data_IF_841124643603
#
_entry.id   IF_841124643603
#
_cell.length_a   1.000
_cell.length_b   1.000
_cell.length_c   1.000
_cell.angle_alpha   90.00
_cell.angle_beta   90.00
_cell.angle_gamma   90.00
#
_symmetry.space_group_name_H-M   'P 1'
#
loop_
_entity.id
_entity.type
_entity.pdbx_description
1 polymer ?
#
# COMPACT_ATOMS: atom_id res chain seq x y z
N UNK A 1 -6.68 -24.58 7.18
CA UNK A 1 -6.82 -23.27 7.78
C UNK A 1 -6.15 -22.84 9.13
N UNK A 2 -4.95 -22.90 8.78
CA UNK A 2 -3.97 -23.05 10.40
C UNK A 2 -2.94 -21.94 10.50
N UNK A 3 -3.51 -21.21 12.25
CA UNK A 3 -2.58 -20.28 12.27
C UNK A 3 -1.26 -20.55 12.65
N UNK A 4 -0.33 -20.36 12.03
CA UNK A 4 0.97 -20.76 11.98
C UNK A 4 1.45 -19.66 13.58
N UNK A 5 2.65 -19.95 13.66
CA UNK A 5 3.35 -19.82 14.96
C UNK A 5 4.31 -18.40 14.59
N UNK A 6 3.60 -17.67 13.42
CA UNK A 6 4.52 -16.53 12.91
C UNK A 6 3.41 -15.10 12.62
N UNK A 7 2.41 -16.05 13.01
CA UNK A 7 1.06 -15.14 12.80
C UNK A 7 0.64 -15.41 11.43
N UNK A 8 1.34 -15.80 10.04
CA UNK A 8 0.38 -16.34 9.38
C UNK A 8 -0.93 -17.41 8.73
N UNK A 9 -1.59 -17.01 8.16
CA UNK A 9 -2.55 -18.25 7.56
C UNK A 9 -2.09 -19.24 7.05
N UNK A 10 -1.70 -20.60 6.75
CA UNK A 10 -1.67 -21.59 6.29
C UNK A 10 -2.85 -22.42 5.65
N UNK A 11 -3.57 -21.82 4.45
CA UNK A 11 -4.64 -22.38 3.94
C UNK A 11 -4.07 -23.65 3.00
N UNK A 12 -3.95 -24.69 3.84
CA UNK A 12 -3.69 -25.89 2.63
C UNK A 12 -3.40 -26.09 1.28
N UNK A 13 -2.83 -26.25 0.26
CA UNK A 13 -2.94 -26.02 -0.96
C UNK A 13 -3.20 -24.69 -2.05
N UNK A 14 -3.29 -23.21 -1.00
CA UNK A 14 -3.23 -22.20 -1.82
C UNK A 14 -2.09 -21.43 -1.42
N UNK A 15 -1.27 -21.34 -2.60
CA UNK A 15 -0.18 -19.82 -2.38
C UNK A 15 -0.75 -19.05 -3.76
N UNK A 16 -0.73 -17.73 -3.72
CA UNK A 16 -1.12 -16.77 -4.84
C UNK A 16 -0.47 -17.22 -6.52
N UNK A 17 0.92 -17.52 -6.46
CA UNK A 17 2.10 -18.03 -7.46
C UNK A 17 1.46 -19.26 -7.94
N UNK A 18 0.08 -20.10 -7.35
CA UNK A 18 -0.39 -21.25 -7.81
C UNK A 18 -1.46 -20.62 -8.73
N UNK A 19 -1.71 -19.74 -8.68
CA UNK A 19 -3.25 -19.21 -9.57
C UNK A 19 -2.87 -18.56 -10.86
N UNK A 20 -3.52 -18.44 -12.47
CA UNK A 20 -2.93 -18.14 -12.94
C UNK A 20 -2.90 -16.67 -12.86
N UNK A 21 -2.27 -15.66 -13.84
CA UNK A 21 -2.22 -14.31 -13.98
C UNK A 21 -3.47 -13.41 -13.88
N UNK A 22 -4.25 -13.89 -13.98
CA UNK A 22 -5.58 -12.93 -13.86
C UNK A 22 -5.90 -12.81 -13.17
N UNK A 23 -6.29 -14.43 -12.23
CA UNK A 23 -6.95 -14.41 -10.94
C UNK A 23 -5.70 -13.91 -9.80
N UNK A 24 -4.52 -13.82 -9.88
CA UNK A 24 -3.76 -13.32 -9.32
C UNK A 24 -3.56 -11.28 -9.26
N UNK A 25 -3.84 -11.04 -10.63
CA UNK A 25 -4.24 -9.17 -10.68
C UNK A 25 -5.55 -9.34 -10.05
N UNK A 26 -6.98 -10.04 -10.04
CA UNK A 26 -7.68 -9.92 -9.56
C UNK A 26 -7.58 -9.71 -8.34
N UNK A 27 -6.96 -10.52 -7.60
CA UNK A 27 -6.67 -10.75 -5.61
C UNK A 27 -6.15 -10.27 -4.82
N UNK A 28 -4.62 -8.85 -6.14
CA UNK A 28 -4.04 -8.47 -5.85
C UNK A 28 -4.84 -6.77 -5.58
N UNK A 29 -5.59 -6.80 -6.66
CA UNK A 29 -6.41 -5.67 -6.66
C UNK A 29 -7.33 -5.48 -5.49
N UNK A 30 -7.97 -6.60 -5.19
CA UNK A 30 -9.14 -6.76 -4.48
C UNK A 30 -8.28 -6.66 -3.07
N UNK A 31 -7.24 -7.30 -2.56
CA UNK A 31 -6.31 -6.70 -1.61
C UNK A 31 -6.11 -5.59 -1.40
N UNK A 32 -5.38 -4.86 -2.17
CA UNK A 32 -5.80 -3.41 -2.45
C UNK A 32 -6.49 -2.46 -1.76
N UNK A 33 -7.83 -2.99 -2.86
CA UNK A 33 -9.01 -2.12 -2.19
C UNK A 33 -9.25 -2.42 -1.04
N UNK A 34 -9.12 -3.26 -0.39
CA UNK A 34 -9.94 -3.41 0.79
C UNK A 34 -9.19 -2.92 2.02
N UNK A 35 -7.41 -3.12 1.71
CA UNK A 35 -6.78 -1.87 2.78
C UNK A 35 -7.04 -0.46 2.85
N UNK A 36 -7.53 -0.16 1.41
CA UNK A 36 -7.84 1.06 0.78
C UNK A 36 -9.14 1.41 1.38
N UNK A 37 -10.45 1.01 1.50
CA UNK A 37 -11.73 0.82 1.97
C UNK A 37 -11.27 1.05 3.80
N UNK A 38 -11.02 0.51 4.50
CA UNK A 38 -10.06 0.09 5.84
C UNK A 38 -9.24 1.31 6.49
N UNK A 39 -8.54 1.50 5.74
CA UNK A 39 -8.13 3.25 6.15
C UNK A 39 -8.97 4.77 5.46
N UNK A 40 -9.90 4.33 4.84
CA UNK A 40 -11.20 5.72 4.82
C UNK A 40 -11.83 5.49 5.84
N UNK A 41 -12.23 4.29 6.04
CA UNK A 41 -13.35 3.62 7.13
C UNK A 41 -12.90 4.11 8.43
N UNK A 42 -11.23 3.94 8.66
CA UNK A 42 -11.25 4.02 10.42
C UNK A 42 -10.72 5.23 10.62
N UNK A 43 -10.59 6.40 9.84
CA UNK A 43 -10.37 8.16 9.72
C UNK A 43 -11.55 8.37 10.51
N UNK A 44 -13.18 8.68 9.99
CA UNK A 44 -13.55 9.42 10.71
C UNK A 44 -14.27 8.42 12.29
N UNK A 45 -14.01 7.61 12.55
CA UNK A 45 -14.21 6.76 13.52
C UNK A 45 -13.34 6.94 14.81
N UNK A 46 -11.70 7.07 14.15
CA UNK A 46 -10.68 7.70 15.17
C UNK A 46 -10.80 9.10 15.74
N UNK A 47 -11.34 10.16 14.64
CA UNK A 47 -11.68 11.36 14.67
C UNK A 47 -12.83 11.85 15.61
N UNK A 48 -13.91 10.89 16.02
CA UNK A 48 -14.77 10.87 16.63
C UNK A 48 -14.46 11.34 18.39
N UNK A 49 -12.89 10.76 18.68
CA UNK A 49 -12.77 10.71 19.89
C UNK A 49 -11.43 11.69 20.12
N UNK A 50 -10.41 11.49 18.77
CA UNK A 50 -9.21 12.31 18.91
C UNK A 50 -9.12 13.26 17.61
N UNK A 51 -7.98 14.44 17.57
CA UNK A 51 -7.62 15.22 16.60
C UNK A 51 -7.34 14.73 15.70
N UNK A 52 -7.24 15.91 14.23
CA UNK A 52 -6.71 15.40 12.93
C UNK A 52 -5.08 15.25 13.07
N UNK A 53 -4.57 16.09 14.16
CA UNK A 53 -3.16 16.50 14.05
C UNK A 53 -2.68 14.82 14.98
N UNK A 54 -3.24 14.33 15.84
CA UNK A 54 -3.28 13.12 16.53
C UNK A 54 -3.52 11.90 15.42
N UNK A 55 -4.29 11.91 14.85
CA UNK A 55 -4.33 11.12 13.25
C UNK A 55 -3.13 11.13 12.43
N UNK A 56 -3.02 12.18 12.17
CA UNK A 56 -1.08 11.98 11.51
C UNK A 56 -0.11 11.61 11.77
N UNK A 57 0.16 11.57 13.21
CA UNK A 57 0.95 11.40 14.19
C UNK A 57 0.76 9.62 13.95
N UNK A 58 -0.37 9.13 14.11
CA UNK A 58 -0.79 7.41 14.27
C UNK A 58 -0.81 7.06 13.13
N UNK A 59 -1.06 7.67 11.48
CA UNK A 59 -0.83 7.32 10.83
C UNK A 59 0.82 7.00 10.13
N UNK A 60 1.44 8.28 10.51
CA UNK A 60 2.91 7.68 10.68
C UNK A 60 3.17 6.65 10.75
N UNK A 61 3.11 6.09 12.51
CA UNK A 61 3.65 5.25 13.08
C UNK A 61 3.07 3.90 12.55
N UNK A 62 1.52 3.62 12.00
CA UNK A 62 1.09 2.55 11.91
C UNK A 62 1.74 2.10 10.31
N UNK A 63 1.89 3.16 9.37
CA UNK A 63 2.50 2.95 7.99
C UNK A 63 4.08 2.66 8.15
N UNK A 64 4.92 3.03 9.09
CA UNK A 64 6.51 3.07 9.17
C UNK A 64 6.44 1.25 10.33
N UNK A 65 5.30 0.72 10.85
CA UNK A 65 5.58 -0.27 11.45
C UNK A 65 4.48 -1.43 10.90
N UNK A 66 3.90 -1.20 10.07
CA UNK A 66 3.38 -1.90 8.98
C UNK A 66 4.00 -2.13 8.06
N UNK A 67 4.28 -1.02 6.93
CA UNK A 67 5.14 -0.95 5.69
C UNK A 67 6.06 -2.14 5.45
N UNK A 68 7.44 -2.73 6.14
CA UNK A 68 8.01 -3.33 5.67
C UNK A 68 7.31 -4.96 5.82
N UNK A 69 6.67 -4.63 7.15
CA UNK A 69 6.01 -6.64 7.07
C UNK A 69 5.29 -6.79 6.22
N UNK A 70 4.08 -6.01 5.86
CA UNK A 70 3.78 -6.61 4.51
C UNK A 70 4.14 -6.37 3.22
N UNK A 71 5.49 -5.48 3.04
CA UNK A 71 6.12 -5.98 1.51
C UNK A 71 6.29 -7.03 1.76
N UNK A 72 7.44 -7.19 2.62
CA UNK A 72 8.08 -8.60 3.19
C UNK A 72 7.37 -10.00 2.52
N UNK A 73 6.12 -9.63 3.41
CA UNK A 73 4.83 -10.84 3.25
C UNK A 73 4.94 -11.22 2.01
N UNK A 74 4.47 -10.06 1.23
CA UNK A 74 3.72 -9.69 -0.27
C UNK A 74 4.78 -10.34 -1.38
N UNK A 75 6.11 -10.38 -1.35
CA UNK A 75 7.12 -10.41 -1.71
C UNK A 75 7.68 -11.97 -1.66
N UNK A 76 7.41 -12.67 -0.44
CA UNK A 76 7.17 -13.90 -0.42
C UNK A 76 6.16 -14.46 -1.07
N UNK A 77 4.82 -14.16 -1.10
CA UNK A 77 3.40 -15.17 -1.16
C UNK A 77 3.48 -14.78 -2.84
N UNK A 78 4.21 -13.83 -3.54
CA UNK A 78 3.92 -13.83 -4.96
C UNK A 78 5.38 -13.74 -5.52
N UNK A 79 6.13 -14.49 -4.89
CA UNK A 79 7.74 -14.60 -5.40
C UNK A 79 8.58 -14.22 -6.10
N UNK A 80 8.81 -12.85 -5.35
CA UNK A 80 9.91 -11.90 -6.85
C UNK A 80 10.59 -11.12 -5.17
N UNK A 81 10.66 -11.70 -4.09
CA UNK A 81 12.23 -11.32 -3.49
C UNK A 81 13.77 -10.50 -4.37
N UNK A 82 13.89 -9.55 -3.52
CA UNK A 82 15.01 -9.20 -4.22
C UNK A 82 15.46 -7.73 -3.36
N UNK A 83 16.43 -6.98 -4.31
CA UNK A 83 17.11 -5.68 -3.41
C UNK A 83 17.30 -4.82 -4.42
N UNK A 84 16.68 -4.88 -5.53
CA UNK A 84 17.18 -4.18 -6.98
C UNK A 84 15.84 -3.17 -6.96
N UNK A 85 16.22 -2.21 -7.86
CA UNK A 85 15.28 -1.38 -8.44
C UNK A 85 14.06 -2.10 -9.15
N UNK A 86 13.91 -3.27 -10.22
CA UNK A 86 13.46 -4.13 -10.25
C UNK A 86 12.05 -4.62 -8.75
N UNK A 87 12.59 -5.08 -7.56
CA UNK A 87 11.97 -5.91 -6.59
C UNK A 87 11.13 -4.23 -5.89
N UNK A 88 11.95 -3.39 -5.91
CA UNK A 88 11.50 -2.15 -5.14
C UNK A 88 9.96 -2.01 -6.40
N UNK A 89 9.95 -1.25 -7.57
CA UNK A 89 9.21 -1.46 -8.38
C UNK A 89 8.01 -2.41 -8.55
N UNK A 90 8.18 -3.30 -8.34
CA UNK A 90 7.21 -4.53 -8.10
C UNK A 90 5.90 -4.33 -6.82
N UNK A 91 6.77 -3.89 -5.79
CA UNK A 91 6.52 -3.67 -4.44
C UNK A 91 5.67 -2.82 -4.65
N UNK A 92 5.75 -1.46 -4.97
CA UNK A 92 5.00 -0.55 -5.07
C UNK A 92 3.58 -0.55 -6.37
N UNK A 93 3.97 -1.32 -7.34
CA UNK A 93 2.42 -1.56 -8.22
C UNK A 93 1.45 -2.33 -7.20
N UNK A 94 2.03 -3.38 -5.94
CA UNK A 94 1.44 -3.83 -4.93
C UNK A 94 0.95 -3.75 -3.77
N UNK A 95 1.56 -2.40 -3.56
CA UNK A 95 1.70 -1.34 -2.48
C UNK A 95 -0.12 -1.21 -1.93
N UNK A 96 -0.50 -1.08 -1.03
CA UNK A 96 -1.88 -0.69 -0.58
C UNK A 96 -2.06 0.79 -0.26
N UNK A 97 -0.98 1.60 -0.45
CA UNK A 97 -0.68 3.10 -0.46
C UNK A 97 -0.77 3.25 -1.75
N UNK A 98 -0.41 2.79 -2.93
CA UNK A 98 -1.10 2.53 -4.23
C UNK A 98 -1.78 2.22 -4.69
N UNK A 99 -2.85 2.14 -4.32
CA UNK A 99 -4.41 1.44 -5.22
C UNK A 99 -4.87 2.10 -6.25
N UNK A 100 -4.73 0.81 -7.52
CA UNK A 100 -5.20 1.34 -9.20
C UNK A 100 -6.14 2.30 -8.95
N UNK A 101 -6.61 2.84 -9.38
CA UNK A 101 -7.45 4.01 -10.07
C UNK A 101 -7.71 5.29 -8.71
N UNK A 102 -7.08 5.18 -7.75
CA UNK A 102 -7.01 6.09 -6.89
C UNK A 102 -5.35 6.82 -7.01
N UNK A 103 -4.70 6.11 -7.12
CA UNK A 103 -3.05 6.46 -8.03
C UNK A 103 -2.77 6.31 -9.48
N UNK A 104 -2.58 7.38 -9.71
CA UNK A 104 -1.75 6.82 -11.36
C UNK A 104 -0.17 6.91 -11.37
N UNK A 105 0.31 5.64 -11.35
CA UNK A 105 1.56 5.57 -11.00
C UNK A 105 2.17 5.30 -12.42
N UNK A 106 3.61 5.70 -13.03
CA UNK A 106 4.42 5.29 -14.02
C UNK A 106 5.73 4.91 -13.35
N UNK A 107 5.95 3.75 -14.16
CA UNK A 107 7.48 3.51 -13.89
C UNK A 107 7.83 3.10 -14.80
N UNK A 108 9.55 3.14 -14.86
CA UNK A 108 10.44 3.20 -16.04
C UNK A 108 11.64 2.06 -15.53
N UNK A 109 11.78 1.16 -15.73
CA UNK A 109 13.10 0.07 -15.27
C UNK A 109 14.07 0.93 -16.33
N UNK A 110 15.23 1.16 -16.04
CA UNK A 110 16.57 1.60 -16.84
C UNK A 110 17.49 0.09 -16.73
N UNK A 111 17.35 -0.49 -15.60
CA UNK A 111 18.31 -1.72 -15.00
C UNK A 111 18.31 -1.29 -13.61
N UNK A 112 18.73 -2.75 -12.46
CA UNK A 112 18.92 -2.81 -10.95
C UNK A 112 18.92 -1.64 -10.27
N UNK A 113 19.99 -0.64 -10.53
CA UNK A 113 20.43 0.15 -10.41
C UNK A 113 19.70 1.44 -10.25
N UNK A 114 19.01 1.72 -11.59
CA UNK A 114 18.91 3.14 -12.12
C UNK A 114 16.72 2.82 -12.74
N UNK A 115 16.40 4.06 -12.76
CA UNK A 115 14.96 4.12 -13.35
C UNK A 115 14.38 4.95 -12.91
N UNK A 116 13.20 5.39 -13.37
CA UNK A 116 12.26 6.55 -13.32
C UNK A 116 10.74 5.99 -12.75
N UNK A 117 10.30 6.96 -12.02
CA UNK A 117 8.66 6.42 -10.92
C UNK A 117 8.36 8.29 -11.51
N UNK A 118 7.34 8.01 -11.57
CA UNK A 118 6.00 9.25 -11.32
C UNK A 118 4.85 9.35 -11.57
N UNK A 119 4.52 10.63 -10.85
CA UNK A 119 2.84 10.30 -10.44
C UNK A 119 1.72 11.04 -11.52
N UNK A 120 1.04 10.67 -12.31
CA UNK A 120 0.50 11.35 -13.10
C UNK A 120 -0.79 11.27 -12.63
N UNK A 121 -1.54 11.29 -11.79
CA UNK A 121 -2.55 11.79 -10.30
C UNK A 121 -2.46 10.84 -9.13
N UNK A 122 -3.09 11.73 -8.26
CA UNK A 122 -2.30 11.61 -6.78
C UNK A 122 -4.24 11.86 -6.03
N UNK A 123 -4.40 10.35 -5.91
CA UNK A 123 -6.00 10.58 -5.05
C UNK A 123 -6.06 11.41 -3.75
N UNK A 124 -4.91 10.88 -3.38
CA UNK A 124 -4.50 11.55 -1.28
C UNK A 124 -4.56 12.95 -1.91
N UNK A 125 -4.23 13.72 -2.61
CA UNK A 125 -4.04 15.26 -2.63
C UNK A 125 -5.48 15.35 -3.48
N UNK A 126 -6.25 14.80 -3.99
CA UNK A 126 -7.37 15.26 -4.65
C UNK A 126 -8.53 15.37 -3.59
N UNK A 127 -8.40 14.32 -2.88
CA UNK A 127 -9.10 14.16 -1.54
C UNK A 127 -9.19 15.52 -0.55
N UNK A 128 -8.04 15.71 -0.44
CA UNK A 128 -7.32 16.83 0.72
C UNK A 128 -7.41 18.41 0.34
N UNK A 129 -7.13 18.44 -1.21
CA UNK A 129 -7.16 19.50 -1.74
C UNK A 129 -8.36 20.32 -1.61
N UNK A 130 -9.72 19.97 -1.53
CA UNK A 130 -10.81 20.52 -1.47
C UNK A 130 -11.02 21.25 0.37
N UNK A 131 -10.24 20.71 1.06
CA UNK A 131 -10.29 21.13 2.41
C UNK A 131 -9.00 21.91 3.16
N UNK A 132 -8.42 22.61 2.13
CA UNK A 132 -7.12 23.33 1.97
C UNK A 132 -6.09 23.62 2.68
N UNK A 133 -4.75 24.06 2.90
CA UNK A 133 -3.44 23.92 2.72
C UNK A 133 -2.73 23.11 3.97
N UNK A 134 -3.94 23.37 4.93
CA UNK A 134 -3.41 22.91 6.02
C UNK A 134 -3.48 20.70 6.05
N UNK A 135 -4.81 20.96 5.55
CA UNK A 135 -4.98 19.57 5.54
C UNK A 135 -3.99 18.81 4.37
N UNK A 136 -3.84 19.58 3.00
CA UNK A 136 -2.71 18.89 1.82
C UNK A 136 -1.29 19.38 2.42
N UNK A 137 -1.26 19.78 3.44
CA UNK A 137 0.08 20.00 3.67
C UNK A 137 0.32 18.65 4.78
N UNK A 138 -0.47 18.51 6.08
CA UNK A 138 -0.49 17.04 6.57
C UNK A 138 -0.41 15.79 5.59
N UNK A 139 -1.40 15.87 4.82
CA UNK A 139 -1.27 14.52 4.13
C UNK A 139 -0.02 14.34 3.19
N UNK A 140 0.05 15.02 2.30
CA UNK A 140 1.21 15.24 1.06
C UNK A 140 2.43 15.69 1.37
N UNK A 141 3.17 16.06 2.64
CA UNK A 141 4.59 16.23 3.04
C UNK A 141 4.75 15.99 4.19
N UNK A 142 3.71 15.81 5.57
CA UNK A 142 3.98 15.17 6.86
C UNK A 142 3.85 13.95 6.43
N UNK A 143 2.60 13.10 6.19
CA UNK A 143 2.82 11.65 5.91
C UNK A 143 3.02 10.85 5.21
N UNK A 144 3.45 11.64 3.56
CA UNK A 144 3.56 10.99 2.34
C UNK A 144 5.29 11.23 2.09
#
# INVERSE_FOLDING_TARGET
MTLLSDGTVDVPGLALHHLDRATQTLVAREVMLAAHLQDRAAVPAFLERHSMEESWEYAVVEWMAASPLYTQRLQRLMAYEGTGLSTIFKGLQLDVGFPHQFMDVGFRLHDEQDGEFWLRSCGALLDVLPMGDEMTQGMCHDIE
#
